data_IF_380657126875
#
_entry.id   IF_380657126875
#
_cell.length_a   1.000
_cell.length_b   1.000
_cell.length_c   1.000
_cell.angle_alpha   90.00
_cell.angle_beta   90.00
_cell.angle_gamma   90.00
#
_symmetry.space_group_name_H-M   'P 1'
#
loop_
_entity.id
_entity.type
_entity.pdbx_description
1 polymer ?
#
# COMPACT_ATOMS: atom_id res chain seq x y z
N UNK A 1 3.25 23.06 22.34
CA UNK A 1 3.15 21.81 23.02
C UNK A 1 4.57 22.21 23.12
N UNK A 2 5.11 21.49 24.56
CA UNK A 2 6.55 22.03 24.88
C UNK A 2 7.55 20.65 24.48
N UNK A 3 8.95 21.23 24.32
CA UNK A 3 9.97 20.32 23.56
C UNK A 3 10.09 19.05 24.10
N UNK A 4 9.65 18.94 25.48
CA UNK A 4 9.97 17.67 26.24
C UNK A 4 8.54 17.15 26.21
N UNK A 5 7.78 17.10 25.81
CA UNK A 5 6.16 16.70 25.21
C UNK A 5 6.75 15.97 23.75
N UNK A 6 7.32 16.37 22.98
CA UNK A 6 8.11 15.78 21.39
C UNK A 6 9.15 14.76 21.87
N UNK A 7 9.67 14.55 23.02
CA UNK A 7 11.17 13.71 22.93
C UNK A 7 10.16 12.62 23.51
N UNK A 8 9.38 12.65 24.84
CA UNK A 8 9.20 11.96 25.28
C UNK A 8 8.26 10.76 23.91
N UNK A 9 7.04 11.48 23.28
CA UNK A 9 6.73 10.70 22.41
C UNK A 9 7.63 10.00 21.46
N UNK A 10 8.24 10.54 21.23
CA UNK A 10 9.23 9.88 19.86
C UNK A 10 10.18 9.04 20.51
N UNK A 11 10.24 8.66 21.99
CA UNK A 11 10.92 7.86 22.72
C UNK A 11 10.21 6.73 22.77
N UNK A 12 8.89 6.80 23.31
CA UNK A 12 7.69 6.04 23.00
C UNK A 12 7.48 5.48 22.30
N UNK A 13 7.40 5.84 20.46
CA UNK A 13 6.98 5.82 19.11
C UNK A 13 8.19 4.75 18.92
N UNK A 14 9.74 4.97 19.44
CA UNK A 14 10.56 3.86 18.72
C UNK A 14 10.68 2.70 20.16
N UNK A 15 9.95 2.59 21.20
CA UNK A 15 9.91 2.22 21.89
C UNK A 15 8.70 0.45 21.63
N UNK A 16 8.23 1.37 21.77
CA UNK A 16 6.49 0.44 20.83
C UNK A 16 6.96 -0.44 19.50
N UNK A 17 7.31 0.84 18.82
CA UNK A 17 8.18 0.09 17.16
C UNK A 17 9.08 -0.99 17.44
N UNK A 18 9.70 -0.90 18.38
CA UNK A 18 10.88 -2.08 18.78
C UNK A 18 10.40 -3.22 19.27
N UNK A 19 9.65 -3.33 20.16
CA UNK A 19 9.04 -4.29 20.86
C UNK A 19 7.89 -4.92 19.80
N UNK A 20 7.09 -4.18 19.30
CA UNK A 20 5.67 -5.11 17.97
C UNK A 20 6.45 -5.28 17.09
N UNK A 21 7.59 -4.91 16.81
CA UNK A 21 8.86 -5.61 15.92
C UNK A 21 8.14 -4.85 14.32
N UNK A 22 8.02 -3.88 14.56
CA UNK A 22 7.61 -3.14 13.50
C UNK A 22 8.43 -3.36 12.23
N UNK A 23 9.62 -3.60 12.21
CA UNK A 23 10.43 -3.78 11.01
C UNK A 23 10.40 -5.34 10.42
N UNK A 24 10.07 -6.24 11.27
CA UNK A 24 9.83 -7.73 10.63
C UNK A 24 8.44 -8.19 10.38
N UNK A 25 7.21 -7.24 11.09
CA UNK A 25 5.62 -7.10 10.10
C UNK A 25 5.77 -6.50 9.11
N UNK A 26 6.70 -4.93 9.03
CA UNK A 26 6.81 -4.51 7.36
C UNK A 26 7.50 -5.18 6.23
N UNK A 27 8.01 -6.23 7.19
CA UNK A 27 8.48 -7.58 5.79
C UNK A 27 7.51 -8.10 5.36
N UNK A 28 6.66 -8.79 6.42
CA UNK A 28 5.94 -9.72 6.04
C UNK A 28 4.87 -9.10 5.09
N UNK A 29 4.05 -7.84 5.34
CA UNK A 29 2.98 -6.67 5.00
C UNK A 29 3.82 -6.98 3.42
N UNK A 30 5.13 -6.37 2.99
CA UNK A 30 5.55 -6.11 1.68
C UNK A 30 5.51 -8.04 1.12
N UNK A 31 5.58 -8.94 1.70
CA UNK A 31 5.89 -9.79 0.83
C UNK A 31 4.50 -10.18 0.92
N UNK A 32 3.38 -10.05 1.64
CA UNK A 32 2.09 -9.98 0.94
C UNK A 32 1.32 -9.06 0.38
N UNK A 33 1.47 -8.07 0.22
CA UNK A 33 1.11 -6.87 -0.91
C UNK A 33 1.95 -7.44 -2.40
N UNK A 34 3.39 -8.08 -2.62
CA UNK A 34 4.31 -8.51 -3.66
C UNK A 34 2.95 -10.07 -3.63
N UNK A 35 2.26 -10.75 -3.24
CA UNK A 35 1.78 -12.00 -3.40
C UNK A 35 0.52 -11.38 -3.73
N UNK A 36 0.05 -10.15 -3.33
CA UNK A 36 -1.28 -10.13 -3.59
C UNK A 36 -1.26 -8.83 -5.53
N UNK A 37 -0.18 -8.49 -5.60
CA UNK A 37 -0.14 -7.65 -7.07
C UNK A 37 -0.24 -8.38 -8.11
N UNK A 38 0.40 -9.56 -7.88
CA UNK A 38 0.77 -10.67 -9.17
C UNK A 38 -0.59 -11.23 -9.79
N UNK A 39 -1.72 -12.02 -8.76
CA UNK A 39 -2.67 -12.07 -9.26
C UNK A 39 -3.78 -10.71 -9.68
N UNK A 40 -3.52 -9.97 -8.92
CA UNK A 40 -4.28 -8.34 -9.46
C UNK A 40 -3.92 -7.83 -10.77
N UNK A 41 -2.11 -8.06 -10.57
CA UNK A 41 -2.10 -7.64 -12.50
C UNK A 41 -2.79 -8.44 -13.41
N UNK A 42 -2.33 -9.81 -13.20
CA UNK A 42 -3.49 -11.16 -14.49
C UNK A 42 -4.99 -10.91 -14.21
N UNK A 43 -5.21 -10.50 -13.45
CA UNK A 43 -6.81 -9.97 -13.07
C UNK A 43 -7.28 -8.96 -13.60
N UNK A 44 -6.20 -7.82 -13.79
CA UNK A 44 -6.78 -6.58 -14.76
C UNK A 44 -5.96 -6.92 -15.79
N UNK A 45 -5.47 -7.31 -16.44
CA UNK A 45 -5.27 -7.22 -17.51
C UNK A 45 -6.52 -8.45 -18.63
N UNK A 46 -6.79 -9.73 -17.92
CA UNK A 46 -7.64 -9.55 -18.54
C UNK A 46 -9.26 -9.31 -18.34
N UNK A 47 -9.67 -8.78 -17.17
CA UNK A 47 -10.73 -8.12 -17.16
C UNK A 47 -10.94 -6.33 -18.24
N UNK A 48 -9.69 -5.98 -18.33
CA UNK A 48 -9.37 -5.22 -19.32
C UNK A 48 -9.30 -5.62 -20.70
N UNK A 49 -8.56 -6.58 -21.06
CA UNK A 49 -8.99 -7.36 -22.15
C UNK A 49 -10.86 -7.90 -23.09
N UNK A 50 -11.15 -8.07 -21.65
CA UNK A 50 -12.44 -8.11 -22.01
C UNK A 50 -13.69 -7.55 -22.32
N UNK A 51 -13.46 -6.01 -21.83
CA UNK A 51 -13.76 -4.70 -21.80
C UNK A 51 -13.03 -4.18 -23.19
N UNK A 52 -12.35 -4.58 -23.83
CA UNK A 52 -11.86 -3.85 -24.71
C UNK A 52 -10.94 -2.55 -24.55
N UNK A 53 -10.69 -2.43 -23.11
CA UNK A 53 -9.54 -1.42 -22.86
C UNK A 53 -9.06 -1.41 -22.54
N UNK A 54 -7.83 -2.81 -22.80
CA UNK A 54 -6.32 -3.26 -22.68
C UNK A 54 -5.12 -2.29 -23.06
N UNK A 55 -5.88 -2.03 -24.59
CA UNK A 55 -4.57 -1.31 -25.58
C UNK A 55 -4.19 0.27 -24.79
N UNK A 56 -5.90 0.84 -24.50
CA UNK A 56 -6.03 2.22 -23.99
C UNK A 56 -5.73 2.42 -22.65
N UNK A 57 -5.13 0.83 -21.89
CA UNK A 57 -4.39 1.02 -20.03
C UNK A 57 -3.32 0.95 -20.86
N UNK A 58 -2.48 0.31 -21.71
CA UNK A 58 -1.52 -0.13 -21.80
C UNK A 58 -0.93 1.57 -22.44
N UNK A 59 -1.21 1.42 -23.50
CA UNK A 59 -0.85 3.10 -24.06
C UNK A 59 -0.72 4.33 -23.12
N UNK A 60 -1.48 4.49 -22.14
CA UNK A 60 -1.62 5.33 -20.75
C UNK A 60 -0.46 4.87 -19.88
N UNK A 61 -0.19 3.96 -19.91
CA UNK A 61 0.71 2.84 -18.67
C UNK A 61 1.85 3.66 -19.40
N UNK A 62 2.13 3.11 -20.79
CA UNK A 62 3.64 3.81 -21.21
C UNK A 62 3.72 5.32 -21.23
N UNK A 63 2.51 5.95 -21.78
CA UNK A 63 2.60 7.76 -21.68
C UNK A 63 2.91 7.82 -19.96
N UNK A 64 2.79 7.78 -18.89
CA UNK A 64 2.81 8.28 -17.79
C UNK A 64 3.99 7.48 -16.60
N UNK A 65 4.28 6.04 -17.18
CA UNK A 65 5.74 5.37 -16.15
C UNK A 65 6.78 4.70 -17.35
N UNK A 66 6.31 5.66 -18.43
CA UNK A 66 7.52 5.01 -19.24
C UNK A 66 7.60 3.86 -19.68
N UNK A 67 6.35 2.83 -19.47
CA UNK A 67 6.46 1.76 -19.19
C UNK A 67 6.80 0.66 -20.64
N UNK A 68 7.30 0.00 -21.30
CA UNK A 68 7.96 -0.54 -22.08
C UNK A 68 6.62 -2.28 -22.50
N UNK A 69 5.44 -2.09 -23.24
CA UNK A 69 4.89 -3.26 -23.08
C UNK A 69 4.67 -4.32 -23.78
N UNK A 70 5.97 -5.07 -25.07
CA UNK A 70 6.40 -5.33 -25.60
C UNK A 70 6.47 -7.17 -25.51
N UNK A 71 6.85 -7.11 -23.98
CA UNK A 71 6.99 -8.59 -22.98
C UNK A 71 5.55 -9.01 -22.75
N UNK A 72 4.67 -8.09 -22.52
CA UNK A 72 3.72 -8.69 -21.76
C UNK A 72 2.47 -8.75 -23.06
N UNK A 73 2.20 -8.28 -24.07
CA UNK A 73 1.40 -8.49 -25.45
C UNK A 73 1.81 -9.74 -25.64
N UNK A 74 3.04 -10.10 -25.53
CA UNK A 74 3.04 -11.80 -26.71
C UNK A 74 2.84 -12.58 -25.19
N UNK A 75 3.10 -12.11 -24.32
CA UNK A 75 2.47 -13.51 -23.05
C UNK A 75 0.96 -13.24 -23.34
N UNK A 76 0.56 -12.56 -23.39
CA UNK A 76 -1.11 -12.11 -23.23
C UNK A 76 -1.84 -12.57 -24.49
N UNK A 77 -1.57 -12.37 -25.97
CA UNK A 77 -2.27 -13.30 -26.84
C UNK A 77 -2.03 -14.68 -27.04
N UNK A 78 -1.18 -15.23 -26.61
CA UNK A 78 -0.88 -16.69 -26.07
C UNK A 78 -2.09 -17.45 -25.48
N UNK A 79 -2.38 -16.88 -24.22
CA UNK A 79 -2.97 -17.06 -23.14
C UNK A 79 -4.38 -17.07 -23.61
N UNK A 80 -4.89 -15.89 -24.47
CA UNK A 80 -6.33 -15.45 -24.80
C UNK A 80 -7.25 -16.37 -25.95
N UNK A 81 -6.71 -17.02 -26.59
CA UNK A 81 -7.12 -17.96 -27.92
C UNK A 81 -7.98 -18.80 -27.78
N UNK A 82 -8.12 -19.44 -26.45
CA UNK A 82 -9.60 -20.13 -26.34
C UNK A 82 -10.94 -19.67 -25.41
N UNK A 83 -11.56 -19.14 -26.16
CA UNK A 83 -12.78 -18.65 -25.16
C UNK A 83 -13.17 -19.14 -24.15
N UNK A 84 -13.46 -20.91 -24.33
CA UNK A 84 -14.25 -21.33 -22.64
C UNK A 84 -13.08 -21.25 -21.48
N UNK A 85 -11.54 -21.49 -22.45
CA UNK A 85 -10.72 -21.41 -21.04
C UNK A 85 -10.50 -19.85 -20.59
N UNK A 86 -10.74 -18.67 -20.78
CA UNK A 86 -10.60 -17.00 -20.66
C UNK A 86 -11.63 -17.47 -19.50
N UNK A 87 -13.07 -17.56 -19.54
CA UNK A 87 -14.04 -17.47 -17.92
C UNK A 87 -13.19 -18.36 -16.45
N UNK A 88 -12.76 -19.45 -17.44
CA UNK A 88 -12.18 -20.22 -15.83
C UNK A 88 -11.11 -19.90 -15.31
N UNK A 89 -9.99 -18.76 -16.06
CA UNK A 89 -8.85 -18.51 -15.50
C UNK A 89 -9.27 -16.85 -15.27
N UNK A 90 -10.27 -15.98 -15.29
CA UNK A 90 -10.92 -15.12 -14.93
C UNK A 90 -11.32 -15.31 -13.37
N UNK A 91 -12.11 -16.26 -13.53
CA UNK A 91 -13.02 -17.11 -11.94
C UNK A 91 -11.33 -17.26 -11.02
N UNK A 92 -10.36 -17.96 -11.50
CA UNK A 92 -9.43 -18.78 -11.09
C UNK A 92 -8.60 -17.15 -10.22
N UNK A 93 -8.32 -16.51 -11.28
CA UNK A 93 -7.37 -15.10 -10.65
C UNK A 93 -8.19 -14.73 -9.85
N UNK A 94 -9.20 -13.98 -10.10
CA UNK A 94 -10.38 -13.41 -9.00
C UNK A 94 -10.50 -14.26 -7.62
N UNK A 95 -10.71 -15.74 -7.57
CA UNK A 95 -10.70 -16.41 -6.30
C UNK A 95 -9.11 -16.07 -5.66
N UNK A 96 -7.81 -16.33 -6.28
CA UNK A 96 -6.95 -16.02 -5.84
C UNK A 96 -6.29 -15.10 -5.38
N UNK A 97 -6.93 -13.59 -5.76
CA UNK A 97 -6.86 -12.14 -6.03
C UNK A 97 -7.90 -11.85 -4.32
N UNK A 98 -9.03 -12.59 -4.23
CA UNK A 98 -9.57 -12.47 -3.29
C UNK A 98 -8.75 -12.99 -1.74
N UNK A 99 -8.55 -13.86 -2.37
CA UNK A 99 -7.94 -15.04 -0.91
C UNK A 99 -6.52 -14.12 -0.70
N UNK A 100 -5.85 -13.57 -1.43
CA UNK A 100 -3.99 -12.93 -0.77
C UNK A 100 -4.50 -10.98 -0.52
N UNK A 101 -5.61 -10.48 -0.94
CA UNK A 101 -6.04 -9.20 -0.72
C UNK A 101 -6.99 -9.55 0.93
N UNK A 102 -7.51 -10.82 0.87
CA UNK A 102 -8.03 -10.78 2.67
C UNK A 102 -7.06 -11.37 3.41
N UNK A 103 -6.28 -12.02 2.94
CA UNK A 103 -4.91 -12.30 3.64
C UNK A 103 -4.23 -11.76 4.45
N UNK A 104 -3.63 -10.18 3.04
CA UNK A 104 -2.93 -9.18 3.23
C UNK A 104 -3.79 -8.14 4.37
N UNK A 105 -4.71 -7.82 4.39
CA UNK A 105 -5.18 -6.97 5.11
C UNK A 105 -5.65 -7.45 6.63
N UNK A 106 -6.12 -9.05 6.30
CA UNK A 106 -6.05 -9.50 8.02
C UNK A 106 -4.27 -9.82 8.37
N UNK A 107 -3.41 -9.73 7.67
CA UNK A 107 -1.86 -9.60 8.35
C UNK A 107 -2.13 -8.27 8.80
N UNK A 108 -2.23 -7.25 7.72
CA UNK A 108 -2.78 -5.94 8.30
C UNK A 108 -2.86 -5.27 9.80
N UNK A 109 -4.43 -5.82 9.63
CA UNK A 109 -5.27 -5.45 10.18
C UNK A 109 -4.84 -6.31 12.37
N UNK A 110 -4.27 -7.41 12.22
CA UNK A 110 -3.70 -7.95 13.34
C UNK A 110 -2.43 -7.37 13.40
N UNK A 111 -1.41 -6.63 12.57
CA UNK A 111 -0.75 -5.68 13.48
C UNK A 111 -0.79 -4.35 13.56
N UNK A 112 -1.99 -4.12 13.45
CA UNK A 112 -2.59 -3.02 14.30
C UNK A 112 -2.94 -3.20 15.52
N UNK A 113 -3.75 -4.19 15.34
CA UNK A 113 -4.24 -4.77 16.57
C UNK A 113 -3.17 -5.32 17.71
N UNK A 114 -2.29 -5.48 17.55
CA UNK A 114 -0.93 -5.68 17.77
C UNK A 114 -0.54 -4.53 18.58
N UNK A 115 -0.39 -3.32 17.86
CA UNK A 115 0.31 -1.87 18.44
C UNK A 115 -0.83 -1.40 19.36
N UNK A 116 -1.84 -1.85 19.18
CA UNK A 116 -2.92 -1.11 19.89
C UNK A 116 -3.13 -2.01 21.27
N UNK A 117 -2.79 -3.00 21.42
CA UNK A 117 -2.75 -4.11 22.74
C UNK A 117 -4.20 -5.09 22.69
N UNK A 118 -5.06 -5.10 21.59
CA UNK A 118 -6.33 -5.10 21.33
C UNK A 118 -6.42 -6.78 20.78
N UNK A 119 -5.76 -7.43 20.82
CA UNK A 119 -5.47 -8.86 19.95
C UNK A 119 -6.54 -10.05 20.64
N UNK A 120 -6.61 -9.79 21.78
CA UNK A 120 -7.49 -10.86 22.84
C UNK A 120 -9.08 -10.32 22.65
N UNK A 121 -9.51 -8.98 22.53
CA UNK A 121 -10.94 -8.55 22.52
C UNK A 121 -11.19 -8.02 21.66
N UNK A 122 -11.44 -8.87 20.62
CA UNK A 122 -12.13 -8.26 19.15
C UNK A 122 -13.11 -10.26 18.61
N UNK A 123 -13.89 -9.88 18.91
CA UNK A 123 -14.82 -10.69 17.73
C UNK A 123 -14.54 -11.21 16.74
N UNK A 124 -14.81 -12.56 16.12
CA UNK A 124 -14.31 -13.16 15.18
C UNK A 124 -14.67 -12.05 13.81
N UNK A 125 -16.50 -11.93 14.48
CA UNK A 125 -17.47 -10.85 13.36
C UNK A 125 -17.01 -9.60 13.06
N UNK A 126 -16.37 -9.01 13.92
CA UNK A 126 -15.43 -7.44 13.77
C UNK A 126 -14.59 -7.56 12.85
N UNK A 127 -13.46 -8.42 13.43
CA UNK A 127 -12.30 -8.52 12.89
C UNK A 127 -12.60 -8.91 11.04
N UNK A 128 -13.90 -9.74 10.65
CA UNK A 128 -14.81 -10.19 9.45
C UNK A 128 -15.16 -8.39 8.84
N UNK A 129 -15.69 -7.84 9.62
CA UNK A 129 -16.44 -6.73 9.26
C UNK A 129 -15.33 -5.39 8.75
N UNK A 130 -14.38 -5.45 10.31
CA UNK A 130 -13.51 -4.87 9.07
C UNK A 130 -12.56 -4.90 8.36
N UNK A 131 -12.43 -6.40 8.04
CA UNK A 131 -11.33 -6.72 6.83
C UNK A 131 -12.49 -6.15 5.62
N UNK A 132 -13.71 -6.11 5.70
CA UNK A 132 -14.36 -6.41 4.48
C UNK A 132 -14.59 -4.71 4.14
N UNK A 133 -14.96 -4.11 5.24
CA UNK A 133 -14.94 -2.82 4.98
C UNK A 133 -13.81 -2.11 4.06
N UNK A 134 -12.47 -2.40 5.00
CA UNK A 134 -11.25 -1.94 3.88
C UNK A 134 -11.17 -2.85 2.83
N UNK A 135 -11.56 -3.73 2.39
CA UNK A 135 -11.86 -4.26 1.03
C UNK A 135 -12.23 -3.78 0.45
N UNK A 136 -12.92 -2.91 0.38
CA UNK A 136 -14.03 -1.88 -0.77
C UNK A 136 -13.87 -0.90 -0.44
N UNK A 137 -13.30 0.03 0.66
CA UNK A 137 -12.98 1.50 0.64
C UNK A 137 -11.24 1.89 0.05
N UNK A 138 -10.64 0.74 1.00
CA UNK A 138 -9.37 1.11 0.48
C UNK A 138 -9.13 1.41 -1.24
N UNK A 139 -9.16 0.30 -1.97
CA UNK A 139 -9.27 0.00 -3.57
C UNK A 139 -10.56 1.37 -3.87
N UNK A 140 -11.40 1.64 -3.71
CA UNK A 140 -11.98 2.82 -4.17
C UNK A 140 -11.23 3.66 -3.81
N UNK A 141 -11.11 4.22 -3.03
CA UNK A 141 -9.87 5.14 -2.28
C UNK A 141 -8.26 5.46 -3.10
N UNK A 142 -8.02 4.61 -3.26
CA UNK A 142 -6.81 4.36 -3.94
C UNK A 142 -7.59 4.79 -5.70
N UNK A 143 -8.14 4.19 -6.56
CA UNK A 143 -9.03 4.27 -8.29
C UNK A 143 -8.90 5.98 -8.10
N UNK A 144 -9.92 6.61 -7.09
CA UNK A 144 -10.09 7.92 -7.06
C UNK A 144 -9.07 8.51 -7.00
N UNK A 145 -8.17 8.41 -6.56
CA UNK A 145 -6.58 9.17 -6.29
C UNK A 145 -5.95 8.80 -7.50
N UNK A 146 -5.77 8.03 -8.13
CA UNK A 146 -5.34 7.40 -9.58
C UNK A 146 -6.28 7.93 -10.52
N UNK A 147 -7.36 8.08 -10.74
CA UNK A 147 -8.33 8.46 -11.67
C UNK A 147 -8.18 10.20 -11.58
N UNK A 148 -8.12 11.04 -10.40
CA UNK A 148 -8.13 12.37 -10.37
C UNK A 148 -6.27 12.79 -10.82
N UNK A 149 -5.44 11.89 -10.90
CA UNK A 149 -4.01 11.92 -10.96
C UNK A 149 -3.74 11.67 -12.58
N UNK A 150 -4.76 11.06 -13.23
CA UNK A 150 -4.67 11.07 -14.30
C UNK A 150 -5.16 12.23 -15.62
N UNK A 151 -6.46 12.36 -14.91
CA UNK A 151 -6.85 13.95 -15.55
C UNK A 151 -5.82 15.03 -15.10
N UNK A 152 -5.36 15.24 -13.34
CA UNK A 152 -4.57 16.37 -13.84
C UNK A 152 -3.17 16.04 -14.69
N UNK A 153 -2.95 15.06 -15.05
CA UNK A 153 -1.52 15.11 -15.92
C UNK A 153 -1.99 15.53 -17.30
N UNK A 154 -2.99 15.31 -17.82
CA UNK A 154 -3.75 15.43 -19.07
C UNK A 154 -3.52 17.21 -19.38
N UNK A 155 -4.35 17.68 -18.28
CA UNK A 155 -4.70 18.90 -17.87
C UNK A 155 -3.45 20.04 -17.66
N UNK A 156 -2.55 19.26 -16.95
CA UNK A 156 -1.37 19.99 -16.56
C UNK A 156 0.43 19.16 -16.79
N UNK A 157 0.98 20.41 -17.98
CA UNK A 157 2.15 19.01 -18.17
C UNK A 157 3.75 19.94 -18.26
N UNK A 158 4.48 19.63 -18.18
CA UNK A 158 5.93 20.25 -18.11
C UNK A 158 6.23 20.05 -16.76
N UNK A 159 7.23 21.15 -16.61
CA UNK A 159 7.87 21.42 -14.94
C UNK A 159 6.74 21.56 -14.43
N UNK A 160 5.55 22.19 -14.23
CA UNK A 160 4.85 22.28 -13.00
C UNK A 160 4.11 20.70 -13.02
N UNK A 161 4.13 19.99 -13.65
CA UNK A 161 3.28 18.57 -13.66
C UNK A 161 3.99 17.60 -12.37
N UNK A 162 5.60 17.95 -12.80
CA UNK A 162 6.60 17.13 -12.11
C UNK A 162 6.79 18.13 -10.55
N UNK A 163 6.47 19.22 -10.04
CA UNK A 163 6.07 19.22 -9.32
C UNK A 163 4.53 19.06 -8.27
N UNK A 164 3.72 18.79 -9.28
CA UNK A 164 2.16 19.04 -8.71
C UNK A 164 2.00 17.66 -8.40
N UNK A 165 2.68 16.21 -9.01
CA UNK A 165 2.85 14.47 -9.16
C UNK A 165 2.46 14.13 -8.29
N UNK A 166 3.77 14.41 -7.18
CA UNK A 166 4.04 14.09 -5.66
C UNK A 166 2.92 14.47 -4.89
N UNK A 167 2.52 16.08 -4.86
CA UNK A 167 1.27 16.25 -4.31
C UNK A 167 -0.09 15.84 -4.10
N UNK A 168 -0.36 15.29 -5.44
CA UNK A 168 -1.72 14.64 -5.93
C UNK A 168 -1.60 13.24 -5.09
N UNK A 169 -0.07 12.23 -5.36
CA UNK A 169 0.20 11.43 -4.60
C UNK A 169 -0.12 11.29 -3.34
N UNK A 170 0.95 11.95 -2.57
CA UNK A 170 0.60 12.69 -1.25
C UNK A 170 -0.90 12.21 -0.81
N UNK A 171 -1.92 13.18 -0.98
CA UNK A 171 -3.24 13.51 -1.56
C UNK A 171 -3.86 12.09 -1.51
N UNK A 172 -3.54 11.42 -2.63
CA UNK A 172 -4.29 10.54 -2.63
C UNK A 172 -3.70 8.98 -1.94
N UNK A 173 -2.41 9.09 -1.53
CA UNK A 173 -1.99 7.81 -0.13
C UNK A 173 -2.64 8.55 1.11
N UNK A 174 -3.14 9.54 1.25
CA UNK A 174 -3.39 10.28 2.62
C UNK A 174 -5.00 9.52 2.49
N UNK A 175 -5.83 9.78 1.34
CA UNK A 175 -7.25 9.30 1.34
C UNK A 175 -7.31 7.70 1.33
N UNK A 176 -6.61 7.18 0.50
CA UNK A 176 -6.49 5.57 0.55
C UNK A 176 -5.86 5.07 1.78
N UNK A 177 -5.01 5.76 2.49
CA UNK A 177 -4.56 5.01 3.80
C UNK A 177 -5.29 5.38 5.04
N UNK A 178 -6.28 6.28 4.32
CA UNK A 178 -7.28 6.76 5.67
C UNK A 178 -8.19 6.01 6.46
N UNK A 179 -8.96 4.71 5.95
CA UNK A 179 -9.75 4.06 6.13
C UNK A 179 -8.79 2.84 6.76
N UNK A 180 -7.84 2.45 6.50
CA UNK A 180 -6.97 1.89 7.26
C UNK A 180 -6.52 1.79 8.35
N UNK A 181 -6.57 3.17 8.90
CA UNK A 181 -6.38 3.80 10.47
C UNK A 181 -7.44 4.31 11.53
N UNK A 182 -8.18 4.17 10.39
CA UNK A 182 -9.79 4.41 10.86
C UNK A 182 -10.69 3.05 11.72
N UNK A 183 -10.21 1.83 10.62
CA UNK A 183 -11.52 0.51 10.85
C UNK A 183 -10.25 -0.40 11.55
N UNK A 184 -9.44 -0.74 11.29
CA UNK A 184 -8.69 -1.52 11.48
C UNK A 184 -8.41 -1.62 13.10
N UNK A 185 -8.00 -0.71 14.00
CA UNK A 185 -7.35 -0.57 15.02
C UNK A 185 -8.83 -1.10 16.26
N UNK A 186 -8.53 -2.01 17.08
CA UNK A 186 -9.89 -2.88 17.62
C UNK A 186 -10.44 -2.26 18.51
N UNK A 187 -9.98 -1.02 18.63
CA UNK A 187 -10.76 0.36 19.59
C UNK A 187 -11.52 1.57 18.45
N UNK A 188 -11.94 2.14 19.27
CA UNK A 188 -12.75 3.15 19.08
C UNK A 188 -12.08 4.64 18.54
N UNK A 189 -11.39 4.69 17.23
CA UNK A 189 -10.89 5.96 16.88
C UNK A 189 -11.36 6.90 16.42
N UNK A 190 -11.29 8.17 16.37
CA UNK A 190 -11.64 9.38 16.30
C UNK A 190 -11.24 9.47 14.97
N UNK A 191 -11.61 10.54 13.47
CA UNK A 191 -11.35 10.68 12.08
C UNK A 191 -9.68 11.63 12.43
N UNK A 192 -9.44 12.14 13.69
CA UNK A 192 -8.76 12.99 14.65
C UNK A 192 -7.66 11.88 14.78
N UNK A 193 -7.71 11.05 15.38
CA UNK A 193 -6.98 10.48 15.78
C UNK A 193 -6.16 9.23 14.90
N UNK A 194 -6.72 8.79 13.89
CA UNK A 194 -6.31 8.41 12.36
C UNK A 194 -5.48 9.10 11.58
N UNK A 195 -6.25 10.63 11.28
CA UNK A 195 -5.24 11.28 10.43
C UNK A 195 -3.92 11.48 10.65
N UNK A 196 -3.08 11.48 11.25
CA UNK A 196 -1.49 11.93 11.97
C UNK A 196 -0.61 10.67 11.41
N UNK A 197 -1.21 9.30 11.38
CA UNK A 197 -0.67 8.42 10.90
C UNK A 197 -0.93 8.46 9.38
N UNK A 198 -2.22 8.33 9.37
CA UNK A 198 -1.95 8.30 7.46
C UNK A 198 -1.22 9.32 6.85
N UNK A 199 -1.17 11.06 7.16
CA UNK A 199 -0.38 11.91 7.12
C UNK A 199 0.90 11.37 6.95
N UNK A 200 1.52 11.19 7.76
CA UNK A 200 2.97 10.08 7.99
C UNK A 200 3.41 8.89 7.06
N UNK A 201 2.47 8.37 6.63
CA UNK A 201 2.77 6.74 5.92
C UNK A 201 2.58 7.56 4.35
N UNK A 202 1.26 8.59 4.34
CA UNK A 202 1.12 8.91 2.98
C UNK A 202 2.77 9.65 2.28
N UNK A 203 3.18 10.72 3.31
CA UNK A 203 4.50 11.41 3.48
C UNK A 203 5.98 10.30 2.70
N UNK A 204 5.91 9.24 4.10
CA UNK A 204 6.69 8.40 4.27
C UNK A 204 7.05 7.90 2.47
N UNK A 205 6.25 7.04 2.15
CA UNK A 205 5.73 6.52 0.96
C UNK A 205 6.08 7.77 -0.21
N UNK A 206 5.48 8.73 -0.24
CA UNK A 206 6.06 9.63 -1.42
C UNK A 206 7.18 10.00 -1.68
N UNK A 207 7.58 10.22 -0.40
CA UNK A 207 9.38 10.41 -0.17
C UNK A 207 9.92 9.63 -1.01
N UNK A 208 9.79 7.98 -0.38
CA UNK A 208 10.18 6.55 -1.02
C UNK A 208 10.16 6.98 -2.07
N UNK A 209 8.70 6.69 -3.59
CA UNK A 209 8.30 7.05 -4.69
C UNK A 209 9.22 7.83 -5.42
N UNK A 210 9.69 9.74 -5.31
CA UNK A 210 10.85 10.24 -5.27
C UNK A 210 12.08 9.85 -4.89
N UNK A 211 12.46 8.99 -4.51
CA UNK A 211 13.43 8.71 -3.92
C UNK A 211 13.92 7.29 -5.24
N UNK A 212 13.21 6.57 -5.39
CA UNK A 212 13.23 5.27 -6.01
C UNK A 212 12.93 6.05 -7.69
N UNK A 213 12.52 6.86 -8.27
CA UNK A 213 12.41 7.59 -9.33
C UNK A 213 13.79 7.80 -9.72
N UNK A 214 14.02 9.01 -8.75
CA UNK A 214 15.57 9.12 -9.00
C UNK A 214 16.59 8.24 -8.70
N UNK A 215 16.78 6.73 -8.36
CA UNK A 215 17.36 6.03 -7.86
C UNK A 215 17.20 5.22 -9.39
N UNK A 216 16.40 4.69 -9.76
CA UNK A 216 16.26 4.73 -11.02
C UNK A 216 16.85 5.54 -12.69
N UNK A 217 16.74 6.58 -12.60
CA UNK A 217 17.40 7.45 -13.17
C UNK A 217 19.13 7.63 -13.85
N UNK A 218 19.75 7.29 -11.96
CA UNK A 218 20.80 7.19 -12.05
C UNK A 218 21.72 5.44 -12.01
N UNK A 219 21.20 5.19 -11.74
CA UNK A 219 21.87 3.35 -11.47
C UNK A 219 21.79 2.82 -12.28
N UNK A 220 23.66 2.30 -12.86
CA UNK A 220 23.33 1.19 -13.52
C UNK A 220 22.93 -0.10 -12.97
N UNK A 221 23.23 -0.49 -11.62
CA UNK A 221 23.08 -1.68 -10.67
C UNK A 221 21.53 -2.41 -11.56
N UNK A 222 20.65 -1.53 -11.51
CA UNK A 222 19.17 -2.36 -12.04
C UNK A 222 19.75 -3.44 -13.50
N UNK A 223 20.40 -2.41 -14.35
CA UNK A 223 21.04 -3.08 -15.58
C UNK A 223 21.81 -4.71 -14.89
N UNK A 224 22.63 -4.59 -14.05
CA UNK A 224 23.39 -5.24 -13.50
C UNK A 224 23.04 -6.75 -13.08
N UNK A 225 21.82 -7.04 -12.72
CA UNK A 225 21.45 -8.05 -11.93
C UNK A 225 19.71 -8.01 -12.73
N UNK A 226 19.32 -7.50 -13.99
CA UNK A 226 18.32 -7.80 -14.55
C UNK A 226 17.11 -8.03 -13.69
N UNK A 227 16.03 -8.93 -13.85
CA UNK A 227 14.59 -9.09 -13.60
C UNK A 227 15.14 -9.07 -11.74
N UNK A 228 16.13 -9.96 -11.56
CA UNK A 228 16.62 -10.28 -9.85
C UNK A 228 16.78 -9.08 -9.65
N UNK A 229 17.30 -8.01 -9.96
CA UNK A 229 17.86 -6.64 -9.33
C UNK A 229 16.32 -5.69 -8.75
N UNK A 230 15.35 -6.04 -9.81
CA UNK A 230 14.81 -5.24 -10.26
C UNK A 230 13.54 -5.92 -8.89
N UNK A 231 13.32 -6.82 -9.07
CA UNK A 231 12.48 -7.71 -8.00
C UNK A 231 13.43 -7.05 -6.72
N UNK A 232 14.15 -7.51 -6.45
CA UNK A 232 14.64 -7.01 -4.64
C UNK A 232 14.34 -5.51 -4.58
N UNK A 233 14.61 -4.63 -5.43
CA UNK A 233 14.13 -3.46 -5.37
C UNK A 233 12.72 -3.12 -5.34
N UNK A 234 11.89 -3.57 -5.69
CA UNK A 234 10.52 -3.82 -5.47
C UNK A 234 9.86 -4.55 -4.50
N UNK A 235 10.65 -5.41 -3.44
CA UNK A 235 10.41 -5.93 -2.46
C UNK A 235 10.88 -4.95 -1.62
N UNK A 236 12.07 -4.26 -1.36
CA UNK A 236 12.36 -3.50 -0.64
C UNK A 236 11.34 -1.97 -0.36
N UNK A 237 11.03 -1.38 -1.86
CA UNK A 237 9.94 -0.59 -1.71
C UNK A 237 8.94 -1.07 -0.96
N UNK A 238 8.50 -1.85 -1.04
CA UNK A 238 7.32 -2.80 -0.43
C UNK A 238 7.28 -3.02 1.43
N UNK A 239 8.27 -2.91 1.40
CA UNK A 239 8.93 -2.87 2.68
C UNK A 239 8.78 -1.71 3.62
N UNK A 240 9.55 -0.47 2.83
CA UNK A 240 9.72 0.91 2.89
C UNK A 240 7.81 0.93 3.31
N UNK A 241 7.20 0.78 2.69
CA UNK A 241 5.58 0.52 2.61
C UNK A 241 5.23 0.34 4.04
N UNK A 242 5.17 -1.00 3.90
CA UNK A 242 4.76 -1.63 5.29
C UNK A 242 5.24 -0.71 6.53
N UNK A 243 6.32 -0.36 6.93
CA UNK A 243 7.08 0.39 7.50
C UNK A 243 6.32 1.47 7.68
N UNK A 244 6.07 2.31 6.89
CA UNK A 244 5.44 3.89 6.56
C UNK A 244 3.82 3.79 7.29
N UNK A 245 2.97 2.39 7.03
CA UNK A 245 2.03 2.38 7.50
C UNK A 245 1.76 1.28 9.06
N UNK A 246 2.71 0.68 9.33
CA UNK A 246 3.14 0.45 10.61
C UNK A 246 3.86 1.36 11.77
N UNK A 247 4.64 2.45 11.03
CA UNK A 247 5.29 3.15 11.53
C UNK A 247 4.18 4.58 12.03
N UNK A 248 2.98 4.81 10.97
CA UNK A 248 2.05 5.85 10.96
C UNK A 248 0.92 5.32 12.29
N UNK A 249 0.65 4.08 12.33
CA UNK A 249 -0.13 3.28 13.52
C UNK A 249 0.86 3.88 14.58
N UNK A 250 1.95 3.16 15.20
CA UNK A 250 2.85 3.38 16.58
C UNK A 250 2.31 4.99 16.68
N UNK A 251 2.27 6.13 15.62
CA UNK A 251 2.21 7.42 15.78
C UNK A 251 1.10 7.98 16.02
N UNK A 252 -0.32 6.87 15.34
CA UNK A 252 -1.57 7.23 16.08
C UNK A 252 -2.17 6.80 17.60
N UNK A 253 -1.35 5.47 17.84
CA UNK A 253 -1.34 5.24 19.48
C UNK A 253 -0.71 6.40 20.51
N UNK A 254 0.84 6.68 20.43
CA UNK A 254 1.20 7.37 20.85
C UNK A 254 0.44 8.89 21.14
N UNK A 255 0.22 8.96 20.13
CA UNK A 255 -0.43 10.85 20.23
C UNK A 255 -1.89 10.67 20.90
N UNK A 256 -2.58 9.45 20.40
CA UNK A 256 -3.87 9.08 21.24
C UNK A 256 -3.90 8.85 22.69
N UNK A 257 -2.30 8.16 23.10
CA UNK A 257 -2.08 8.27 24.70
C UNK A 257 -2.25 6.72 25.24
N UNK A 258 -3.04 6.02 23.87
CA UNK A 258 -3.49 4.53 23.65
C UNK A 258 -2.24 3.47 24.09
N UNK A 259 -1.04 3.89 24.49
CA UNK A 259 0.07 3.02 24.88
C UNK A 259 1.33 3.44 25.99
N UNK A 260 1.27 3.30 26.86
CA UNK A 260 1.65 3.05 27.98
C UNK A 260 3.48 2.73 28.15
N UNK A 261 4.72 3.07 28.12
CA UNK A 261 5.49 2.60 27.86
C UNK A 261 6.02 1.78 29.34
N UNK A 262 5.21 2.54 30.41
CA UNK A 262 6.24 2.42 32.29
C UNK A 262 5.55 1.00 32.52
N UNK A 263 4.50 0.24 32.28
CA UNK A 263 3.83 -1.04 33.14
C UNK A 263 4.31 -2.33 32.97
N UNK A 264 5.07 -2.38 31.66
CA UNK A 264 5.19 -4.10 31.77
C UNK A 264 6.57 -4.17 30.33
N UNK A 265 6.80 -2.89 29.97
CA UNK A 265 7.61 -2.91 28.91
C UNK A 265 9.35 -2.84 29.32
N UNK A 266 9.87 -3.66 28.89
CA UNK A 266 11.55 -3.89 28.90
C UNK A 266 12.04 -4.68 27.96
N UNK A 267 12.51 -4.43 27.62
CA UNK A 267 13.78 -5.18 26.24
C UNK A 267 14.13 -6.29 27.11
#
# INVERSE_FOLDING_TARGET
>A
MDTGAYRTALRTAVAVAREEQVSVKAASLGFHAFNTLIPLGLFLVVALSLVGGLEQALSTLSSVVGFQSGQLQSLLFSTTSAQSGRLRAVVLAFLILAWSVTRTLNTTNTAFDEVYGTRERGSFLRRVEEVAIATVTTPLAFSLGIGVGVVLSLLVQGTFWALLAPVVLFVALVVGFFPLYYVFPGVDISPREALPGAVFAAGLWTVSAVFFRLYATVSQSVHLYGVVGGLLIFLTWLYVGGLAVLLGVVINAVLAGRVDPDSVWRP
#
